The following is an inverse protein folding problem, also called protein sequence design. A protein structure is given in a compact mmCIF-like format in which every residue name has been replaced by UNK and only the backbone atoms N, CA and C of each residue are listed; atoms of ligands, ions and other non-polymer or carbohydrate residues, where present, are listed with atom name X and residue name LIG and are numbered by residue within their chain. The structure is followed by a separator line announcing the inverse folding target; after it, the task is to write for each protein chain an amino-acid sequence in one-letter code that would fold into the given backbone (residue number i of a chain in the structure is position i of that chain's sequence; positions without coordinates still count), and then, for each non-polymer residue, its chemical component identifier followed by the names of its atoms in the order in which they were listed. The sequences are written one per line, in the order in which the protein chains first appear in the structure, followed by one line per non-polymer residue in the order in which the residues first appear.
data_IF_187716149102
#
_entry.id   IF_187716149102
#
_cell.length_a   1.000
_cell.length_b   1.000
_cell.length_c   1.000
_cell.angle_alpha   90.00
_cell.angle_beta   90.00
_cell.angle_gamma   90.00
#
_symmetry.space_group_name_H-M   'P 1'
#
loop_
_entity.id
_entity.type
_entity.pdbx_description
1 polymer ?
#
# COMPACT_ATOMS: atom_id res chain seq x y z
N UNK A 1 18.96 44.68 -10.48
CA UNK A 1 18.22 43.41 -10.41
C UNK A 1 17.62 43.09 -9.98
N UNK A 2 15.80 43.44 -10.62
CA UNK A 2 14.32 42.81 -9.76
C UNK A 2 14.48 41.64 -9.91
N UNK A 3 14.30 41.00 -8.65
CA UNK A 3 14.04 39.38 -8.61
C UNK A 3 12.73 39.51 -8.80
N UNK A 4 11.82 39.21 -9.81
CA UNK A 4 10.20 38.64 -10.13
C UNK A 4 9.45 38.58 -8.76
N UNK A 5 8.44 38.45 -8.64
CA UNK A 5 7.31 37.35 -7.74
C UNK A 5 7.82 36.09 -7.64
N UNK A 6 8.42 35.56 -6.63
CA UNK A 6 7.89 34.29 -6.60
C UNK A 6 6.73 33.58 -6.25
N UNK A 7 5.87 33.31 -7.05
CA UNK A 7 4.97 32.59 -6.37
C UNK A 7 4.74 31.25 -5.68
N UNK A 8 4.41 31.34 -4.04
CA UNK A 8 4.37 30.09 -3.69
C UNK A 8 3.12 29.76 -3.35
N UNK A 9 3.16 28.42 -3.62
CA UNK A 9 1.59 27.46 -3.77
C UNK A 9 2.02 26.53 -2.52
N UNK A 10 1.31 26.93 -1.59
CA UNK A 10 1.08 25.57 -0.19
C UNK A 10 -0.37 24.54 -0.65
N UNK A 11 -0.07 23.22 -1.04
CA UNK A 11 -0.74 22.71 -1.02
C UNK A 11 -1.46 21.76 0.33
N UNK A 12 -2.74 21.95 0.85
CA UNK A 12 -3.16 21.44 1.89
C UNK A 12 -3.78 19.68 1.82
N UNK A 13 -3.60 19.48 0.54
CA UNK A 13 -3.88 17.99 0.49
C UNK A 13 -2.47 17.18 0.89
N UNK A 14 -2.54 15.92 1.60
CA UNK A 14 -1.76 15.15 1.91
C UNK A 14 -0.95 14.53 0.76
N UNK A 15 0.42 14.89 0.54
CA UNK A 15 1.42 15.24 -0.20
C UNK A 15 1.24 13.67 -0.93
N UNK A 16 0.79 12.37 -0.50
CA UNK A 16 0.74 11.32 -1.26
C UNK A 16 -1.02 11.09 -1.91
N UNK A 17 -1.38 11.99 -2.46
CA UNK A 17 -2.50 11.82 -3.35
C UNK A 17 -1.94 12.48 -4.75
N UNK A 18 -0.71 13.84 -4.48
CA UNK A 18 -0.72 14.72 -5.51
C UNK A 18 0.33 13.52 -6.72
N UNK A 19 1.03 12.76 -6.41
CA UNK A 19 1.68 11.41 -7.35
C UNK A 19 1.01 11.24 -8.49
N UNK A 20 1.19 12.24 -9.29
CA UNK A 20 0.38 12.09 -10.52
C UNK A 20 -0.42 13.47 -11.47
N UNK A 21 -0.49 14.30 -10.50
CA UNK A 21 -0.33 15.70 -10.80
C UNK A 21 -0.02 16.30 -11.36
N UNK A 22 -0.21 17.08 -12.99
CA UNK A 22 0.46 17.92 -13.47
C UNK A 22 0.12 19.70 -13.49
N UNK A 23 0.58 19.88 -12.77
CA UNK A 23 0.14 21.26 -12.45
C UNK A 23 0.01 22.23 -13.51
N UNK A 24 -0.63 22.77 -14.59
CA UNK A 24 -0.24 23.70 -15.94
C UNK A 24 -0.60 24.73 -15.26
N UNK A 25 0.05 25.97 -15.40
CA UNK A 25 0.16 27.24 -15.15
C UNK A 25 0.21 27.81 -16.08
N UNK A 26 -0.92 28.94 -16.71
CA UNK A 26 -0.40 29.57 -17.41
C UNK A 26 -0.46 31.38 -17.51
N UNK A 27 0.87 31.73 -17.33
CA UNK A 27 1.28 33.32 -16.94
C UNK A 27 1.38 33.67 -18.95
N UNK A 28 0.98 34.59 -18.54
CA UNK A 28 1.43 35.59 -19.68
C UNK A 28 1.84 35.13 -21.16
N UNK A 29 1.02 34.60 -21.96
CA UNK A 29 2.06 33.36 -23.07
C UNK A 29 2.42 32.27 -22.96
N UNK A 30 3.24 32.07 -21.39
CA UNK A 30 3.44 30.54 -21.29
C UNK A 30 2.76 29.91 -20.49
N UNK A 31 2.99 28.49 -20.84
CA UNK A 31 2.53 27.50 -20.57
C UNK A 31 3.70 26.80 -19.57
N UNK A 32 3.14 26.70 -17.81
CA UNK A 32 4.46 25.92 -17.02
C UNK A 32 3.35 24.53 -16.95
N UNK A 33 4.22 23.57 -16.95
CA UNK A 33 3.86 21.85 -16.92
C UNK A 33 4.52 21.59 -15.46
N UNK A 34 4.13 21.53 -14.28
CA UNK A 34 5.18 20.59 -13.05
C UNK A 34 4.34 19.51 -12.76
N UNK A 35 5.66 18.81 -13.12
CA UNK A 35 5.39 17.32 -13.54
C UNK A 35 6.16 16.86 -11.53
N UNK A 36 4.94 16.36 -10.98
CA UNK A 36 5.44 15.48 -9.86
C UNK A 36 6.16 13.91 -9.83
N UNK A 37 7.74 13.75 -9.70
CA UNK A 37 8.27 13.13 -10.09
C UNK A 37 8.10 11.97 -8.46
N UNK A 38 8.05 10.49 -8.76
CA UNK A 38 8.51 9.91 -7.93
C UNK A 38 9.65 8.97 -7.87
N UNK A 39 10.81 9.44 -6.77
CA UNK A 39 12.40 9.18 -7.25
C UNK A 39 12.64 9.91 -8.46
N UNK A 40 12.93 9.60 -9.70
CA UNK A 40 13.41 9.67 -10.87
C UNK A 40 12.66 9.88 -11.99
N UNK A 41 11.04 9.22 -11.84
CA UNK A 41 10.10 8.77 -12.92
C UNK A 41 8.14 9.31 -12.25
N UNK A 42 8.15 9.63 -13.31
CA UNK A 42 6.42 9.73 -13.29
C UNK A 42 5.71 8.38 -12.75
N UNK A 43 4.55 8.26 -11.92
CA UNK A 43 3.57 6.90 -11.25
C UNK A 43 2.67 6.85 -13.41
N UNK A 44 2.51 5.77 -13.45
CA UNK A 44 0.96 5.38 -13.62
C UNK A 44 0.13 5.84 -13.58
N UNK A 45 -1.03 6.20 -14.06
CA UNK A 45 -2.35 6.76 -13.56
C UNK A 45 -3.42 5.79 -12.37
N UNK A 46 -2.56 4.39 -12.82
CA UNK A 46 -3.11 2.97 -11.52
C UNK A 46 -1.97 2.85 -10.26
N UNK A 47 -1.41 3.76 -10.41
CA UNK A 47 -0.17 3.96 -9.73
C UNK A 47 -0.06 5.15 -8.59
N UNK A 48 0.54 4.96 -7.49
CA UNK A 48 0.88 5.94 -6.40
C UNK A 48 2.07 6.28 -5.86
N UNK A 49 2.86 7.22 -5.62
CA UNK A 49 4.21 7.63 -5.14
C UNK A 49 4.54 6.98 -3.62
N UNK A 50 5.12 6.13 -3.33
CA UNK A 50 5.38 5.62 -1.97
C UNK A 50 6.64 5.38 -1.65
N UNK A 51 7.55 5.83 -0.84
CA UNK A 51 9.09 6.32 -0.96
C UNK A 51 9.83 5.85 -2.28
N UNK A 52 9.34 7.19 -2.71
CA UNK A 52 10.18 7.15 -4.19
C UNK A 52 9.86 5.66 -5.43
N UNK A 53 8.69 4.99 -4.77
CA UNK A 53 8.33 3.86 -5.48
C UNK A 53 6.92 4.10 -6.12
N UNK A 54 7.09 3.65 -7.31
CA UNK A 54 5.35 3.89 -7.96
C UNK A 54 4.80 2.43 -7.36
N UNK A 55 3.66 2.87 -6.54
CA UNK A 55 2.75 1.35 -6.37
C UNK A 55 1.65 1.27 -6.83
N UNK A 56 1.13 0.24 -7.10
CA UNK A 56 -0.24 -0.32 -7.99
C UNK A 56 -1.37 0.14 -6.68
N UNK A 57 -2.26 0.90 -7.37
CA UNK A 57 -3.42 0.98 -6.80
C UNK A 57 -4.90 0.60 -7.34
N UNK A 58 -6.15 0.34 -6.86
CA UNK A 58 -6.82 0.37 -7.78
C UNK A 58 -8.59 0.55 -6.96
N UNK A 59 -9.09 -0.23 -7.22
CA UNK A 59 -10.58 -0.12 -6.20
C UNK A 59 -10.37 -0.39 -4.66
N UNK A 60 -8.98 -1.56 -3.97
CA UNK A 60 -8.70 -1.18 -3.09
C UNK A 60 -7.38 -1.69 -2.84
N UNK A 61 -6.34 -1.30 -2.57
CA UNK A 61 -4.88 -2.09 -1.99
C UNK A 61 -4.30 -1.84 -0.68
N UNK A 62 -3.65 -3.39 -0.45
CA UNK A 62 -2.86 -3.39 0.96
C UNK A 62 -1.32 -3.03 0.95
N UNK A 63 -0.64 -1.65 1.01
CA UNK A 63 0.23 -1.66 0.97
C UNK A 63 1.44 -2.00 2.10
N UNK A 64 1.94 -2.82 2.17
CA UNK A 64 3.24 -3.29 2.89
C UNK A 64 4.35 -2.52 3.15
N UNK A 65 5.00 -1.85 4.51
CA UNK A 65 6.20 -1.14 4.39
C UNK A 65 7.03 -1.48 5.87
N UNK A 66 7.91 -1.75 5.82
CA UNK A 66 9.16 -2.23 7.06
C UNK A 66 9.70 -1.52 7.43
N UNK A 67 10.23 -1.11 8.77
CA UNK A 67 11.25 -0.18 9.39
C UNK A 67 12.46 -0.28 9.00
N UNK A 68 13.26 -1.67 8.56
CA UNK A 68 14.40 -2.48 8.24
C UNK A 68 14.80 -2.29 6.84
N UNK A 69 15.84 -1.21 6.40
CA UNK A 69 16.58 -1.56 5.51
C UNK A 69 16.48 -2.40 4.00
N UNK A 70 17.42 -3.96 4.72
CA UNK A 70 17.42 -5.00 3.89
C UNK A 70 16.77 -6.47 4.36
N UNK A 71 16.59 -6.99 3.55
CA UNK A 71 15.79 -8.03 3.85
C UNK A 71 14.37 -8.11 3.08
N UNK A 72 13.93 -9.13 2.65
CA UNK A 72 12.70 -9.11 2.26
C UNK A 72 11.29 -9.60 3.13
N UNK A 73 10.54 -8.66 3.40
CA UNK A 73 8.91 -9.39 3.82
C UNK A 73 7.93 -9.30 2.80
N UNK A 74 6.88 -9.99 3.18
CA UNK A 74 6.03 -9.95 2.42
C UNK A 74 4.79 -10.02 3.12
N UNK A 75 3.43 -9.32 2.36
CA UNK A 75 2.36 -9.24 2.95
C UNK A 75 1.34 -10.15 2.47
N UNK A 76 0.77 -10.98 3.40
CA UNK A 76 -0.43 -11.89 2.91
C UNK A 76 -1.85 -11.53 3.06
N UNK A 77 -2.43 -11.20 2.13
CA UNK A 77 -4.01 -11.31 2.63
C UNK A 77 -4.78 -12.72 2.18
N UNK A 78 -5.72 -12.64 3.22
CA UNK A 78 -6.55 -13.70 3.26
C UNK A 78 -7.77 -12.94 2.90
N UNK A 79 -8.59 -13.67 2.02
CA UNK A 79 -9.96 -12.29 1.09
C UNK A 79 -11.03 -13.01 2.34
N UNK A 80 -12.11 -12.46 2.31
CA UNK A 80 -13.54 -12.91 2.93
C UNK A 80 -13.97 -14.12 2.05
N UNK A 81 -13.45 -14.76 0.62
CA UNK A 81 -13.62 -15.94 0.24
C UNK A 81 -12.68 -16.76 0.96
N UNK A 82 -11.99 -16.66 1.43
CA UNK A 82 -11.13 -17.58 2.29
C UNK A 82 -9.73 -18.04 1.47
N UNK A 83 -9.70 -17.07 0.07
CA UNK A 83 -8.37 -17.28 -0.44
C UNK A 83 -7.35 -16.54 -0.19
N UNK A 84 -6.36 -17.19 -0.46
CA UNK A 84 -4.63 -16.10 -0.14
C UNK A 84 -3.63 -15.79 -1.20
N UNK A 85 -3.57 -14.66 -0.99
CA UNK A 85 -3.08 -13.58 -2.05
C UNK A 85 -1.47 -13.17 -1.55
N UNK A 86 -0.49 -13.42 -2.14
CA UNK A 86 1.24 -13.27 -1.54
C UNK A 86 2.02 -13.59 -2.71
N UNK A 87 3.43 -13.07 -2.58
CA UNK A 87 3.94 -13.62 -3.77
C UNK A 87 4.43 -14.88 -4.35
N UNK A 88 3.80 -15.80 -3.42
CA UNK A 88 4.13 -17.09 -4.05
C UNK A 88 3.04 -17.44 -5.04
N UNK A 89 1.97 -16.63 -4.93
CA UNK A 89 0.45 -16.81 -5.74
C UNK A 89 0.25 -16.11 -6.39
N UNK A 90 0.71 -15.60 -7.59
CA UNK A 90 1.00 -13.86 -8.30
C UNK A 90 0.06 -13.96 -9.08
N UNK A 91 -0.60 -14.83 -9.75
CA UNK A 91 -1.05 -15.09 -10.79
C UNK A 91 -2.44 -14.74 -10.61
N UNK A 92 -3.14 -14.03 -11.48
CA UNK A 92 -4.66 -13.45 -11.45
C UNK A 92 -5.15 -14.56 -11.94
N UNK A 93 -6.54 -15.63 -11.14
CA UNK A 93 -7.08 -16.52 -11.83
C UNK A 93 -8.64 -16.03 -10.73
N UNK A 94 -9.39 -16.36 -11.16
CA UNK A 94 -10.94 -16.36 -10.48
C UNK A 94 -10.64 -16.98 -9.18
N UNK A 95 -9.54 -18.12 -8.35
CA UNK A 95 -9.33 -18.49 -7.30
C UNK A 95 -8.36 -17.35 -6.44
N UNK A 96 -8.19 -16.10 -6.70
CA UNK A 96 -7.77 -15.13 -5.51
C UNK A 96 -8.40 -14.19 -6.00
N UNK A 97 -10.47 -13.72 -5.71
CA UNK A 97 -10.68 -12.95 -5.87
C UNK A 97 -10.49 -11.51 -7.07
N UNK A 98 -9.59 -12.00 -8.35
CA UNK A 98 -9.37 -10.70 -8.55
C UNK A 98 -8.00 -9.86 -7.95
N UNK A 99 -7.81 -10.32 -7.06
CA UNK A 99 -6.66 -9.34 -5.77
C UNK A 99 -5.16 -9.75 -6.85
N UNK A 100 -4.37 -8.71 -7.13
CA UNK A 100 -2.96 -9.01 -7.80
C UNK A 100 -2.18 -8.71 -6.37
N UNK A 101 -0.70 -9.68 -6.80
CA UNK A 101 0.32 -9.27 -6.31
C UNK A 101 0.97 -8.28 -6.86
N UNK A 102 1.79 -7.10 -6.81
CA UNK A 102 2.33 -6.56 -7.45
C UNK A 102 4.00 -6.52 -6.73
N UNK A 103 4.86 -7.36 -7.79
CA UNK A 103 6.62 -7.14 -7.46
C UNK A 103 6.84 -5.77 -7.20
N UNK A 104 7.69 -5.23 -6.36
CA UNK A 104 8.16 -3.73 -6.60
C UNK A 104 9.72 -4.10 -6.89
N UNK A 105 10.13 -5.12 -6.65
CA UNK A 105 11.82 -4.93 -6.56
C UNK A 105 12.25 -6.12 -5.25
N UNK A 106 13.32 -6.55 -5.50
CA UNK A 106 14.08 -7.43 -4.87
C UNK A 106 14.61 -7.56 -3.72
N UNK A 107 15.00 -5.58 -3.41
CA UNK A 107 15.24 -4.67 -2.37
C UNK A 107 14.29 -3.80 -1.86
N UNK A 108 13.04 -3.95 -2.06
CA UNK A 108 12.05 -2.99 -2.23
C UNK A 108 11.52 -2.95 -0.51
N UNK A 109 11.44 -2.03 0.27
CA UNK A 109 11.12 -2.37 1.43
C UNK A 109 9.50 -2.10 1.70
N UNK A 110 9.07 -2.10 0.18
CA UNK A 110 7.38 -2.34 0.20
C UNK A 110 6.93 -3.10 -0.68
N UNK A 111 5.99 -3.90 -0.57
CA UNK A 111 5.21 -5.15 -0.62
C UNK A 111 3.61 -4.47 -1.44
N UNK A 112 2.87 -5.18 -2.26
CA UNK A 112 1.67 -4.50 -2.44
C UNK A 112 0.59 -5.57 -2.98
N UNK A 113 -0.35 -5.93 -2.27
CA UNK A 113 -1.61 -6.55 -3.11
C UNK A 113 -3.05 -5.69 -3.14
N UNK A 114 -3.43 -5.40 -4.50
CA UNK A 114 -4.06 -4.84 -4.70
C UNK A 114 -5.40 -5.58 -5.60
N UNK A 115 -6.78 -5.06 -6.27
CA UNK A 115 -8.05 -5.19 -6.99
C UNK A 115 -7.81 -3.53 -7.76
N UNK A 116 -7.40 -4.24 -9.49
CA UNK A 116 -7.52 -3.28 -10.27
C UNK A 116 -8.49 -2.43 -10.15
N UNK A 117 -8.98 -1.36 -10.79
CA UNK A 117 -10.46 -0.21 -10.90
C UNK A 117 -11.14 -0.41 -11.59
N UNK A 118 -10.77 -2.04 -12.33
CA UNK A 118 -12.37 -2.27 -13.22
C UNK A 118 -12.49 -3.87 -12.37
N UNK A 119 -11.82 -4.18 -11.54
CA UNK A 119 -12.62 -5.28 -10.15
C UNK A 119 -13.43 -5.09 -9.16
N UNK A 120 -13.65 -5.74 -8.76
CA UNK A 120 -14.89 -5.90 -7.43
C UNK A 120 -14.35 -6.72 -6.23
N UNK A 121 -13.24 -5.91 -5.30
CA UNK A 121 -12.86 -6.85 -4.35
C UNK A 121 -14.11 -7.35 -3.67
N UNK A 122 -13.82 -8.88 -2.77
CA UNK A 122 -14.87 -9.43 -1.95
C UNK A 122 -15.64 -8.33 -0.69
N UNK A 123 -16.87 -8.56 -0.35
CA UNK A 123 -16.90 -7.37 0.75
C UNK A 123 -17.50 -8.39 1.49
N UNK A 124 -16.58 -7.74 3.20
CA UNK A 124 -16.27 -8.29 4.40
C UNK A 124 -14.97 -8.51 4.96
N UNK A 125 -14.65 -9.57 5.57
CA UNK A 125 -13.61 -9.46 6.33
C UNK A 125 -12.69 -10.40 5.22
N UNK A 126 -11.25 -9.26 5.32
CA UNK A 126 -10.10 -9.29 5.09
C UNK A 126 -8.78 -10.24 6.36
N UNK A 127 -7.77 -11.07 6.10
CA UNK A 127 -7.09 -10.96 7.22
C UNK A 127 -5.82 -10.87 6.61
N UNK A 128 -5.08 -9.83 7.33
CA UNK A 128 -3.80 -9.00 6.92
C UNK A 128 -2.61 -9.64 8.04
N UNK A 129 -1.94 -10.51 7.50
CA UNK A 129 -0.43 -11.19 7.42
C UNK A 129 1.03 -10.34 7.19
N UNK A 130 1.77 -10.84 7.67
CA UNK A 130 3.26 -10.32 6.71
C UNK A 130 4.30 -11.21 7.59
N UNK A 131 4.83 -11.71 6.54
CA UNK A 131 6.07 -12.87 6.83
C UNK A 131 6.98 -11.83 7.00
N UNK A 132 8.14 -11.97 7.59
CA UNK A 132 9.38 -11.22 7.86
C UNK A 132 10.33 -12.65 7.39
N UNK A 133 10.02 -13.30 6.55
CA UNK A 133 10.98 -14.40 5.62
C UNK A 133 12.05 -14.65 6.53
N UNK A 134 13.21 -15.41 5.99
CA UNK A 134 14.36 -15.54 6.48
C UNK A 134 15.59 -14.51 6.76
N UNK A 135 15.12 -13.38 5.82
CA UNK A 135 16.15 -12.23 5.95
C UNK A 135 15.94 -11.39 6.86
N UNK A 136 14.35 -10.95 6.76
CA UNK A 136 14.07 -9.73 7.94
C UNK A 136 13.67 -10.10 9.00
N UNK A 137 14.82 -11.01 10.52
CA UNK A 137 15.06 -11.28 11.57
C UNK A 137 14.41 -10.74 12.72
N UNK A 138 13.27 -10.19 12.90
CA UNK A 138 13.28 -9.50 14.33
C UNK A 138 13.77 -10.08 15.28
N UNK A 139 14.36 -9.01 16.30
CA UNK A 139 14.74 -9.82 17.71
C UNK A 139 14.42 -9.07 18.65
N UNK A 140 14.08 -8.75 20.11
CA UNK A 140 13.81 -7.82 20.88
C UNK A 140 14.93 -7.02 20.95
N UNK A 141 15.76 -6.90 20.77
CA UNK A 141 16.74 -6.15 20.61
C UNK A 141 17.04 -4.98 19.07
N UNK A 142 16.03 -5.67 18.31
CA UNK A 142 15.94 -5.11 16.89
C UNK A 142 14.63 -5.37 16.00
N UNK A 143 13.89 -4.71 17.00
CA UNK A 143 11.97 -5.34 15.96
C UNK A 143 11.71 -4.59 14.78
N UNK A 144 11.46 -4.97 14.16
CA UNK A 144 11.05 -4.89 12.87
C UNK A 144 9.54 -4.39 12.91
N UNK A 145 9.33 -3.14 12.65
CA UNK A 145 7.73 -2.30 12.92
C UNK A 145 7.30 -2.16 11.15
N UNK A 146 5.91 -3.27 11.19
CA UNK A 146 5.10 -3.12 9.32
C UNK A 146 4.34 -1.89 9.77
N UNK A 147 3.88 -1.20 8.53
CA UNK A 147 2.96 -0.13 8.66
C UNK A 147 2.04 -1.34 7.09
N UNK A 148 0.91 -1.12 7.41
CA UNK A 148 0.20 -1.73 6.35
C UNK A 148 -1.00 -0.03 6.21
N UNK A 149 -0.38 -0.18 4.71
CA UNK A 149 -1.66 1.23 4.56
C UNK A 149 -2.82 0.48 3.39
N UNK A 150 -3.87 1.23 4.25
CA UNK A 150 -5.32 0.56 3.28
C UNK A 150 -5.58 1.55 2.35
N UNK A 151 -5.81 1.28 1.59
CA UNK A 151 -6.61 2.61 0.36
C UNK A 151 -7.72 1.90 -0.53
N UNK A 152 -9.12 2.94 -0.84
CA UNK A 152 -10.00 2.87 -1.49
C UNK A 152 -10.29 3.82 -2.08
N UNK A 153 -10.61 3.75 -3.17
CA UNK A 153 -11.28 5.03 -4.20
C UNK A 153 -11.88 5.60 -3.44
N UNK A 154 -11.16 7.05 -3.49
CA UNK A 154 -11.81 7.98 -2.60
C UNK A 154 -12.64 8.01 -1.15
N UNK A 155 -11.44 7.39 -0.60
CA UNK A 155 -11.69 6.93 0.74
C UNK A 155 -10.39 7.82 1.43
N UNK A 156 -10.06 7.57 2.62
CA UNK A 156 -8.88 8.56 3.86
C UNK A 156 -8.20 7.34 3.65
N UNK A 157 -6.89 7.32 4.06
CA UNK A 157 -5.86 5.85 3.89
C UNK A 157 -5.65 5.64 4.97
N UNK A 158 -6.67 4.23 5.27
CA UNK A 158 -6.25 3.79 6.82
C UNK A 158 -5.03 3.29 7.04
N UNK A 159 -4.54 3.10 7.94
CA UNK A 159 -3.28 2.52 8.61
C UNK A 159 -3.24 1.91 9.97
N UNK A 160 -2.47 0.87 10.02
CA UNK A 160 -2.18 -0.20 11.01
C UNK A 160 -0.54 -0.73 10.90
N UNK A 161 -0.51 -0.89 12.17
CA UNK A 161 1.50 -0.89 12.22
C UNK A 161 1.30 -2.56 13.14
N UNK A 162 2.27 -2.95 12.67
CA UNK A 162 2.71 -4.61 13.67
C UNK A 162 3.73 -4.31 14.15
N UNK A 163 4.47 -4.49 15.54
CA UNK A 163 6.04 -5.16 15.71
C UNK A 163 6.11 -6.74 16.15
N UNK A 164 7.28 -7.14 15.01
CA UNK A 164 7.73 -8.39 15.30
C UNK A 164 8.65 -8.47 16.03
N UNK A 165 9.01 -9.27 16.83
CA UNK A 165 10.14 -9.30 17.86
C UNK A 165 11.14 -10.06 17.60
N UNK A 166 10.12 -11.77 16.64
CA UNK A 166 10.95 -12.96 15.95
C UNK A 166 10.62 -12.91 14.44
N UNK A 167 10.84 -13.77 13.70
CA UNK A 167 11.22 -14.23 12.81
C UNK A 167 9.39 -14.77 12.50
N UNK A 168 8.93 -14.80 10.93
CA UNK A 168 7.70 -15.32 11.06
C UNK A 168 7.81 -15.66 9.31
N UNK A 169 8.09 -17.40 9.31
CA UNK A 169 8.53 -17.50 7.68
C UNK A 169 7.02 -18.49 7.35
N UNK A 170 6.19 -17.84 8.44
CA UNK A 170 4.68 -19.12 7.19
C UNK A 170 3.81 -17.99 6.52
N UNK A 171 4.28 -18.40 5.17
CA UNK A 171 2.86 -17.97 3.97
C UNK A 171 1.63 -18.21 3.61
N UNK A 172 1.38 -19.10 3.82
CA UNK A 172 0.21 -19.46 3.29
C UNK A 172 -0.89 -19.86 4.62
N UNK A 173 -0.92 -19.87 6.06
CA UNK A 173 -1.12 -19.32 6.99
C UNK A 173 -1.59 -17.72 7.55
N UNK A 174 -2.17 -17.38 6.93
CA UNK A 174 -2.99 -15.93 7.16
C UNK A 174 -4.32 -16.32 8.48
N UNK A 175 -4.54 -16.76 9.71
CA UNK A 175 -5.04 -16.59 10.29
C UNK A 175 -5.13 -15.94 11.46
N UNK A 176 -6.21 -15.77 12.46
CA UNK A 176 -6.06 -14.56 13.57
C UNK A 176 -4.97 -15.26 14.57
N UNK A 177 -4.93 -16.89 14.68
CA UNK A 177 -4.26 -17.06 15.46
C UNK A 177 -2.42 -17.29 15.02
N UNK A 178 -2.18 -16.93 13.32
CA UNK A 178 -0.64 -17.14 13.19
C UNK A 178 0.15 -15.55 13.64
N UNK A 179 1.41 -16.31 13.76
CA UNK A 179 2.16 -15.21 13.80
C UNK A 179 2.77 -14.30 13.17
N UNK A 180 2.42 -14.33 12.14
CA UNK A 180 1.86 -13.62 11.04
C UNK A 180 1.08 -12.93 10.87
N UNK A 181 -0.07 -13.13 11.99
CA UNK A 181 -1.21 -12.33 11.78
C UNK A 181 -0.99 -10.46 12.31
N UNK A 182 -1.20 -9.73 11.80
CA UNK A 182 -1.61 -7.89 11.59
C UNK A 182 -2.67 -7.82 12.21
N UNK A 183 -3.79 -7.71 11.75
CA UNK A 183 -5.04 -7.08 12.05
C UNK A 183 -6.60 -8.04 10.82
N UNK A 184 -7.54 -7.42 11.48
CA UNK A 184 -8.65 -8.02 10.35
C UNK A 184 -9.08 -6.69 9.65
N UNK A 185 -9.37 -6.50 8.71
CA UNK A 185 -10.00 -5.46 8.25
C UNK A 185 -11.49 -6.11 7.38
N UNK A 186 -12.14 -4.74 7.75
CA UNK A 186 -13.68 -5.15 7.19
C UNK A 186 -13.93 -3.79 6.09
N UNK A 187 -14.34 -4.40 4.81
CA UNK A 187 -15.05 -3.67 3.83
C UNK A 187 -16.49 -3.16 3.80
N UNK A 188 -16.73 -3.66 4.59
CA UNK A 188 -18.18 -3.51 5.20
C UNK A 188 -18.49 -1.86 5.89
N UNK A 189 -19.16 -0.70 5.49
CA UNK A 189 -19.67 0.00 6.48
C UNK A 189 -20.56 -0.57 7.63
N UNK A 190 -19.92 -1.16 8.71
CA UNK A 190 -20.83 -1.72 10.14
C UNK A 190 -21.17 0.21 10.20
N UNK A 191 -22.11 1.02 9.56
CA UNK A 191 -23.04 1.80 10.53
C UNK A 191 -23.82 0.83 10.72
N UNK A 192 -23.44 0.29 12.67
CA UNK A 192 -24.12 0.36 13.49
C UNK A 192 -24.57 1.28 13.89
N UNK A 193 -25.42 1.92 13.19
CA UNK A 193 -26.65 3.10 14.05
C UNK A 193 -27.64 1.89 14.89
N UNK A 194 -27.19 1.93 15.97
CA UNK A 194 -28.05 1.81 16.87
C UNK A 194 -28.26 0.44 17.35
N UNK A 195 -28.01 0.16 19.00
CA UNK A 195 -28.60 -0.65 19.88
C UNK A 195 -27.93 -2.00 19.40
N UNK A 196 -26.77 -3.03 19.61
CA UNK A 196 -26.71 -4.03 20.62
C UNK A 196 -26.67 -3.48 22.05
#
# INVERSE_FOLDING_TARGET
SSTGPFMQYSFQEPLSILSNMSITFDTNNNTYTVVLLCGSKTCAMDEVCIQDVCVKRGSLSFVARWSRRKGRGHIIIRTPLNNTIYYGKPRTNSSFDEGRYQQIGDDSQIDNIYWPSNSTPPRGFYKICFSTGSLLNGTDKSPITVTIEIRRFRQEIETMTRTFNKSTTKLSECTDTSDTFIETYSTGMFWCFLEC
#
